data_IF_413122352789
#
_entry.id   IF_413122352789
#
_cell.length_a   1.000
_cell.length_b   1.000
_cell.length_c   1.000
_cell.angle_alpha   90.00
_cell.angle_beta   90.00
_cell.angle_gamma   90.00
#
_symmetry.space_group_name_H-M   'P 1'
#
loop_
_entity.id
_entity.type
_entity.pdbx_description
1 polymer ?
#
# COMPACT_ATOMS: atom_id res chain seq x y z
N UNK A 1 -65.20 -15.34 50.50
CA UNK A 1 -64.07 -16.52 49.80
C UNK A 1 -63.39 -16.66 48.60
N UNK A 2 -64.42 -17.15 47.75
CA UNK A 2 -63.44 -17.07 46.65
C UNK A 2 -63.64 -15.85 45.38
N UNK A 3 -64.01 -14.85 45.93
CA UNK A 3 -63.97 -13.80 44.88
C UNK A 3 -62.37 -13.29 44.75
N UNK A 4 -61.72 -13.35 45.97
CA UNK A 4 -60.16 -12.58 46.17
C UNK A 4 -59.73 -13.87 45.71
N UNK A 5 -59.60 -15.06 45.41
CA UNK A 5 -58.43 -15.87 44.52
C UNK A 5 -58.59 -15.77 43.39
N UNK A 6 -59.67 -15.81 42.69
CA UNK A 6 -59.59 -15.24 41.36
C UNK A 6 -58.98 -13.93 40.70
N UNK A 7 -58.75 -12.51 41.91
CA UNK A 7 -57.92 -11.49 41.65
C UNK A 7 -56.61 -11.54 41.83
N UNK A 8 -56.16 -12.74 42.31
CA UNK A 8 -54.94 -12.86 42.25
C UNK A 8 -54.25 -13.62 41.51
N UNK A 9 -55.25 -14.70 40.33
CA UNK A 9 -54.58 -15.59 39.56
C UNK A 9 -55.07 -14.58 38.21
N UNK A 10 -55.88 -13.81 38.21
CA UNK A 10 -55.53 -13.12 37.28
C UNK A 10 -54.46 -11.93 36.98
N UNK A 11 -54.10 -10.98 38.19
CA UNK A 11 -52.71 -10.22 37.99
C UNK A 11 -51.76 -11.20 37.59
N UNK A 12 -51.54 -12.55 38.72
CA UNK A 12 -50.44 -13.34 38.06
C UNK A 12 -50.26 -13.80 36.44
N UNK A 13 -51.59 -14.13 36.04
CA UNK A 13 -51.42 -14.24 34.32
C UNK A 13 -51.17 -13.07 33.52
N UNK A 14 -51.90 -11.95 33.84
CA UNK A 14 -51.37 -10.20 33.09
C UNK A 14 -49.65 -9.96 33.46
N UNK A 15 -48.97 -10.66 34.58
CA UNK A 15 -47.61 -10.32 34.81
C UNK A 15 -46.95 -11.22 34.24
N UNK A 16 -47.11 -12.13 34.17
CA UNK A 16 -46.55 -13.81 33.40
C UNK A 16 -46.65 -13.35 31.82
N UNK A 17 -47.50 -12.96 31.18
CA UNK A 17 -47.29 -12.44 29.71
C UNK A 17 -46.79 -11.21 29.24
N UNK A 18 -46.76 -9.87 30.07
CA UNK A 18 -45.56 -8.80 30.85
C UNK A 18 -44.49 -9.35 30.56
N UNK A 19 -43.82 -10.45 31.19
CA UNK A 19 -42.87 -10.47 31.16
C UNK A 19 -42.30 -11.51 30.01
N UNK A 20 -43.07 -12.34 29.81
CA UNK A 20 -42.73 -12.87 28.15
C UNK A 20 -42.50 -12.18 27.07
N UNK A 21 -43.38 -11.27 27.26
CA UNK A 21 -43.59 -10.27 26.14
C UNK A 21 -42.34 -9.38 26.04
N UNK A 22 -41.48 -8.72 27.24
CA UNK A 22 -40.64 -7.91 27.85
C UNK A 22 -39.37 -8.60 27.52
N UNK A 23 -39.14 -9.99 27.79
CA UNK A 23 -38.07 -11.01 27.51
C UNK A 23 -37.93 -11.54 25.87
N UNK A 24 -39.31 -11.67 25.41
CA UNK A 24 -39.20 -11.63 23.53
C UNK A 24 -38.53 -9.96 23.18
N UNK A 25 -38.87 -8.67 23.65
CA UNK A 25 -38.46 -7.75 22.83
C UNK A 25 -37.25 -7.68 23.25
N UNK A 26 -36.38 -7.67 24.77
CA UNK A 26 -34.90 -7.80 24.91
C UNK A 26 -34.32 -8.75 23.81
N UNK A 27 -34.84 -9.86 23.89
CA UNK A 27 -34.24 -11.09 22.23
C UNK A 27 -34.18 -10.57 21.32
N UNK A 28 -35.10 -10.12 20.84
CA UNK A 28 -35.17 -8.88 19.23
C UNK A 28 -34.03 -7.93 19.55
N UNK A 29 -34.42 -7.15 20.35
CA UNK A 29 -33.44 -6.13 20.23
C UNK A 29 -32.48 -6.15 20.45
N UNK A 30 -31.75 -7.43 20.94
CA UNK A 30 -30.15 -7.94 21.15
C UNK A 30 -29.97 -8.51 20.03
N UNK A 31 -30.36 -9.04 18.86
CA UNK A 31 -30.86 -9.94 18.10
C UNK A 31 -30.61 -9.07 16.58
N UNK A 32 -31.09 -7.84 16.67
CA UNK A 32 -31.07 -6.10 15.56
C UNK A 32 -29.60 -5.92 15.88
N UNK A 33 -29.24 -5.55 16.92
CA UNK A 33 -28.18 -4.77 17.70
C UNK A 33 -26.63 -5.80 17.09
N UNK A 34 -26.89 -7.18 17.20
CA UNK A 34 -25.76 -7.61 17.26
C UNK A 34 -25.68 -8.38 14.94
N UNK A 35 -27.06 -8.18 14.41
CA UNK A 35 -27.01 -8.04 13.28
C UNK A 35 -25.99 -6.28 13.07
N UNK A 36 -26.71 -5.49 13.35
CA UNK A 36 -26.08 -3.97 12.97
C UNK A 36 -24.50 -3.80 13.14
N UNK A 37 -24.23 -4.92 14.34
CA UNK A 37 -22.91 -4.61 14.31
C UNK A 37 -22.22 -5.70 13.89
N UNK A 38 -22.67 -7.10 13.89
CA UNK A 38 -21.67 -7.54 12.45
C UNK A 38 -21.96 -7.00 10.97
N UNK A 39 -23.12 -6.38 10.78
CA UNK A 39 -22.97 -5.25 9.05
C UNK A 39 -21.65 -4.09 9.06
N UNK A 40 -21.22 -3.51 10.55
CA UNK A 40 -20.49 -2.82 10.07
C UNK A 40 -18.95 -2.84 10.63
N UNK A 41 -18.40 -4.32 10.49
CA UNK A 41 -17.69 -4.71 10.28
C UNK A 41 -17.64 -5.05 8.85
N UNK A 42 -17.24 -3.81 8.28
CA UNK A 42 -16.29 -3.64 6.79
C UNK A 42 -15.47 -4.60 7.20
N UNK A 43 -15.45 -5.85 6.19
CA UNK A 43 -14.42 -6.90 6.28
C UNK A 43 -13.68 -5.45 5.30
N UNK A 44 -12.46 -5.11 6.10
CA UNK A 44 -11.62 -4.16 5.16
C UNK A 44 -10.63 -5.72 4.14
N UNK A 45 -11.05 -5.66 2.81
CA UNK A 45 -10.31 -6.36 1.75
C UNK A 45 -8.96 -6.69 1.81
N UNK A 46 -8.73 -7.58 2.53
CA UNK A 46 -7.12 -7.76 2.80
C UNK A 46 -6.44 -8.54 1.51
N UNK A 47 -5.30 -7.91 1.33
CA UNK A 47 -4.57 -8.36 0.04
C UNK A 47 -3.29 -9.00 0.54
N UNK A 48 -3.21 -10.01 -0.46
CA UNK A 48 -1.72 -11.65 0.02
C UNK A 48 -0.81 -11.49 0.48
N UNK A 49 -0.27 -9.87 -0.33
CA UNK A 49 1.10 -9.45 0.30
C UNK A 49 0.97 -8.07 1.22
N UNK A 50 1.42 -8.00 2.61
CA UNK A 50 1.74 -6.40 3.12
C UNK A 50 3.03 -5.81 2.89
N UNK A 51 3.10 -4.95 3.21
CA UNK A 51 4.35 -4.08 3.29
C UNK A 51 3.75 -2.88 4.49
N UNK A 52 4.61 -2.98 5.33
CA UNK A 52 4.49 -1.89 6.61
C UNK A 52 5.96 -0.55 6.11
N UNK A 53 5.22 0.27 5.68
CA UNK A 53 5.80 1.56 5.76
C UNK A 53 6.11 2.17 6.86
N UNK A 54 7.40 2.05 7.36
CA UNK A 54 7.66 2.59 8.80
C UNK A 54 8.39 4.16 8.83
N UNK A 55 7.62 4.88 9.46
CA UNK A 55 8.22 6.41 9.61
C UNK A 55 9.03 6.75 9.59
N UNK A 56 9.91 7.50 8.82
CA UNK A 56 11.82 7.66 8.83
C UNK A 56 11.75 9.71 9.11
N UNK A 57 12.64 9.91 10.39
CA UNK A 57 11.77 11.47 10.15
C UNK A 57 13.15 12.59 9.59
N UNK A 58 14.22 11.88 8.83
CA UNK A 58 14.99 12.77 8.34
C UNK A 58 15.98 11.77 6.86
N UNK A 59 14.09 11.42 6.06
CA UNK A 59 14.45 10.98 5.04
C UNK A 59 15.11 12.66 4.17
N UNK A 60 15.95 12.34 2.84
CA UNK A 60 15.98 13.12 1.92
C UNK A 60 15.63 12.30 0.49
N UNK A 61 16.08 13.45 -0.30
CA UNK A 61 15.75 12.97 -1.91
C UNK A 61 17.47 13.33 -2.65
N UNK A 62 18.11 12.59 -2.32
CA UNK A 62 19.60 12.99 -2.17
C UNK A 62 20.84 12.03 -3.15
N UNK A 63 20.46 10.61 -3.37
CA UNK A 63 20.81 9.41 -3.52
C UNK A 63 21.50 8.42 -2.76
N UNK A 64 21.50 8.92 -1.37
CA UNK A 64 22.19 8.35 -0.63
C UNK A 64 21.02 7.49 0.81
N UNK A 65 21.14 5.61 0.56
CA UNK A 65 19.90 5.37 1.27
C UNK A 65 20.23 4.82 2.35
N UNK A 66 21.40 5.93 3.33
CA UNK A 66 22.05 5.55 4.62
C UNK A 66 20.93 5.78 5.38
N UNK A 67 19.78 6.81 5.25
CA UNK A 67 18.01 6.81 6.14
C UNK A 67 17.45 5.91 5.99
N UNK A 68 17.47 4.69 4.76
CA UNK A 68 16.56 3.72 5.16
C UNK A 68 16.49 2.59 5.41
N UNK A 69 17.61 2.90 6.34
CA UNK A 69 17.43 1.43 7.35
C UNK A 69 16.39 0.89 8.23
N UNK A 70 15.43 1.37 8.55
CA UNK A 70 14.55 0.76 8.58
C UNK A 70 12.91 0.32 8.14
N UNK A 71 13.51 0.99 6.99
CA UNK A 71 12.29 0.20 5.93
C UNK A 71 12.57 -0.74 5.49
N UNK A 72 11.63 -1.92 4.87
CA UNK A 72 11.48 -3.19 4.81
C UNK A 72 12.29 -3.25 3.20
N UNK A 73 13.18 -3.82 3.07
CA UNK A 73 13.37 -4.32 1.71
C UNK A 73 12.78 -5.88 1.22
N UNK A 74 11.88 -5.37 0.02
CA UNK A 74 11.44 -6.61 -0.82
C UNK A 74 11.58 -6.70 -2.01
N UNK A 75 11.77 -7.76 -2.42
CA UNK A 75 12.44 -8.52 -3.87
C UNK A 75 11.69 -7.90 -4.79
N UNK A 76 12.15 -7.63 -6.20
CA UNK A 76 11.14 -7.50 -7.52
C UNK A 76 11.36 -8.80 -7.83
N UNK A 77 10.53 -9.95 -7.43
CA UNK A 77 10.96 -11.37 -7.59
C UNK A 77 9.23 -11.86 -8.66
N UNK A 78 8.75 -11.07 -8.62
CA UNK A 78 7.34 -11.43 -9.31
C UNK A 78 7.33 -10.51 -10.55
N UNK A 79 6.73 -11.57 -11.26
CA UNK A 79 6.26 -10.99 -13.18
C UNK A 79 4.97 -10.10 -13.43
N UNK A 80 5.23 -8.90 -13.56
CA UNK A 80 3.43 -8.31 -13.80
C UNK A 80 2.86 -8.93 -15.17
N UNK A 81 3.35 -7.53 -16.19
CA UNK A 81 2.36 -7.41 -17.41
C UNK A 81 3.05 -8.11 -18.36
N UNK A 82 4.31 -8.36 -18.64
CA UNK A 82 5.30 -8.96 -19.84
C UNK A 82 6.57 -9.66 -18.99
N UNK A 83 7.02 -10.91 -19.90
CA UNK A 83 8.23 -11.91 -19.58
C UNK A 83 7.83 -13.17 -19.16
N UNK A 84 8.35 -13.89 -20.12
CA UNK A 84 8.21 -15.26 -19.74
C UNK A 84 8.40 -16.23 -18.53
N UNK A 85 9.52 -15.08 -17.75
CA UNK A 85 9.84 -15.76 -16.40
C UNK A 85 10.45 -14.55 -15.74
N UNK A 86 10.81 -15.14 -14.60
CA UNK A 86 11.82 -14.17 -13.51
C UNK A 86 13.22 -13.42 -14.71
N UNK A 87 13.85 -13.06 -15.32
CA UNK A 87 14.81 -12.19 -15.94
C UNK A 87 16.20 -12.68 -14.78
N UNK A 88 17.50 -12.80 -15.35
CA UNK A 88 18.83 -13.52 -14.48
C UNK A 88 19.12 -12.16 -14.23
N UNK A 89 19.68 -12.18 -12.93
CA UNK A 89 20.62 -10.85 -11.73
C UNK A 89 21.58 -10.15 -12.86
N UNK A 90 22.25 -11.19 -13.96
CA UNK A 90 22.83 -10.43 -14.63
C UNK A 90 22.13 -9.16 -15.58
N UNK A 91 20.94 -9.59 -16.13
CA UNK A 91 20.18 -9.28 -17.14
C UNK A 91 19.10 -7.94 -16.11
N UNK A 92 18.48 -8.45 -15.74
CA UNK A 92 17.53 -7.46 -14.72
C UNK A 92 17.42 -8.11 -13.15
N UNK A 93 17.64 -7.23 -12.70
CA UNK A 93 16.81 -7.26 -11.24
C UNK A 93 16.71 -6.08 -10.60
N UNK A 94 15.46 -6.36 -9.67
CA UNK A 94 15.71 -5.36 -8.27
C UNK A 94 15.26 -5.37 -7.21
N UNK A 95 15.31 -4.18 -6.42
CA UNK A 95 14.49 -4.16 -4.96
C UNK A 95 13.66 -2.97 -4.44
N UNK A 96 13.10 -3.07 -3.61
CA UNK A 96 12.07 -1.90 -3.28
C UNK A 96 12.38 -1.03 -1.70
N UNK A 97 11.81 -0.35 -1.57
CA UNK A 97 11.68 0.44 0.14
C UNK A 97 10.70 1.52 -0.28
N UNK A 98 9.91 1.58 0.86
CA UNK A 98 8.92 2.14 1.13
C UNK A 98 8.99 3.07 2.46
N UNK A 99 8.48 4.38 2.34
CA UNK A 99 9.00 5.06 3.81
C UNK A 99 7.67 6.32 3.69
N UNK A 100 7.85 6.77 4.85
CA UNK A 100 6.88 8.17 5.18
C UNK A 100 7.76 9.04 6.08
N UNK A 101 7.15 9.95 6.40
CA UNK A 101 7.60 10.83 7.74
C UNK A 101 6.45 11.72 7.74
N UNK A 102 6.37 12.12 9.23
CA UNK A 102 5.15 13.08 9.79
C UNK A 102 5.56 14.37 9.69
N UNK A 103 6.41 14.92 9.29
CA UNK A 103 7.01 16.27 8.28
C UNK A 103 6.22 16.72 6.85
N UNK A 104 5.81 15.55 6.41
CA UNK A 104 5.59 15.74 4.72
C UNK A 104 4.53 14.34 4.98
N UNK A 105 3.52 14.94 5.45
CA UNK A 105 2.45 13.66 5.57
C UNK A 105 1.63 13.28 4.57
N UNK A 106 1.83 14.27 3.33
CA UNK A 106 0.89 14.10 1.85
C UNK A 106 1.95 13.85 0.90
N UNK A 107 2.87 13.21 1.22
CA UNK A 107 4.24 12.36 0.60
C UNK A 107 4.73 11.03 1.06
N UNK A 108 4.51 10.40 0.04
CA UNK A 108 4.91 8.68 0.05
C UNK A 108 6.38 8.72 -0.28
N UNK A 109 7.28 8.02 0.06
CA UNK A 109 8.97 8.04 -0.42
C UNK A 109 9.05 6.49 -0.92
N UNK A 110 9.70 6.42 -1.85
CA UNK A 110 10.43 5.15 -2.45
C UNK A 110 11.76 5.29 -2.44
N UNK A 111 12.98 3.96 -2.63
CA UNK A 111 13.96 3.69 -2.66
C UNK A 111 13.86 2.25 -3.27
N UNK A 112 14.18 2.63 -4.88
CA UNK A 112 14.10 1.52 -5.84
C UNK A 112 15.56 1.18 -6.36
N UNK A 113 16.42 0.10 -6.21
CA UNK A 113 17.60 -0.26 -6.67
C UNK A 113 17.33 -1.06 -8.05
N UNK A 114 17.93 -0.95 -9.06
CA UNK A 114 17.74 -2.11 -10.04
C UNK A 114 19.47 -2.64 -10.61
N UNK A 115 19.61 -3.71 -10.65
CA UNK A 115 20.49 -3.76 -11.90
C UNK A 115 20.47 -4.28 -13.02
N UNK A 116 20.99 -3.57 -14.18
CA UNK A 116 20.85 -3.76 -15.90
C UNK A 116 21.50 -3.85 -16.40
N UNK A 117 21.89 -4.41 -17.50
CA UNK A 117 23.31 -4.18 -18.30
C UNK A 117 22.68 -3.04 -19.08
N UNK A 118 21.89 -2.66 -19.77
CA UNK A 118 21.81 -1.56 -20.51
C UNK A 118 20.54 -0.48 -20.20
N UNK A 119 20.48 0.51 -19.90
CA UNK A 119 19.22 1.44 -19.79
C UNK A 119 18.59 1.85 -21.36
N UNK A 120 17.57 1.78 -21.68
CA UNK A 120 17.42 1.93 -22.88
C UNK A 120 15.85 3.03 -22.65
N UNK A 121 16.03 3.89 -23.52
CA UNK A 121 15.06 5.10 -23.27
C UNK A 121 15.14 5.95 -24.67
N UNK A 122 14.28 4.75 -25.81
CA UNK A 122 14.21 5.20 -26.98
C UNK A 122 13.47 6.04 -27.36
N UNK A 123 11.83 5.91 -26.49
CA UNK A 123 10.90 6.57 -26.94
C UNK A 123 10.97 8.17 -26.87
N UNK A 124 9.84 8.62 -27.38
CA UNK A 124 9.98 10.48 -27.75
C UNK A 124 9.62 10.35 -25.89
N UNK A 125 9.53 11.63 -25.30
CA UNK A 125 9.08 11.86 -23.66
C UNK A 125 7.55 11.85 -23.92
N UNK A 126 6.77 11.21 -22.97
CA UNK A 126 5.95 11.01 -22.83
C UNK A 126 4.96 10.04 -23.64
N UNK A 127 5.41 9.32 -24.27
CA UNK A 127 4.85 8.21 -25.39
C UNK A 127 5.50 7.01 -24.97
N UNK A 128 4.59 6.17 -24.60
CA UNK A 128 5.52 4.86 -24.45
C UNK A 128 6.50 4.24 -23.75
N UNK A 129 5.95 5.26 -22.48
CA UNK A 129 6.92 4.98 -21.08
C UNK A 129 7.18 3.93 -20.98
N UNK A 130 6.11 3.05 -20.95
CA UNK A 130 6.00 1.82 -20.54
C UNK A 130 6.69 0.58 -21.65
N UNK A 131 7.37 0.91 -22.62
CA UNK A 131 8.02 0.14 -23.62
C UNK A 131 9.85 0.52 -23.11
N UNK A 132 10.20 1.83 -22.25
CA UNK A 132 11.07 1.95 -22.50
C UNK A 132 11.86 1.68 -20.46
N UNK A 133 12.81 1.27 -20.36
CA UNK A 133 13.35 1.20 -19.08
C UNK A 133 12.72 2.44 -18.12
N UNK A 134 12.19 1.88 -16.76
CA UNK A 134 11.33 3.08 -16.02
C UNK A 134 11.06 2.48 -14.95
N UNK A 135 10.46 2.40 -14.02
CA UNK A 135 10.14 2.61 -12.35
C UNK A 135 8.95 3.20 -12.47
N UNK A 136 7.32 2.11 -11.97
CA UNK A 136 6.64 2.14 -12.09
C UNK A 136 5.54 2.07 -10.71
N UNK A 137 5.43 3.39 -10.07
CA UNK A 137 3.98 2.91 -8.48
C UNK A 137 2.77 3.30 -9.21
N UNK A 138 2.03 2.19 -8.40
CA UNK A 138 0.35 1.94 -8.25
C UNK A 138 -0.24 2.46 -7.49
N UNK A 139 -0.92 3.13 -7.32
CA UNK A 139 -1.88 3.37 -5.92
C UNK A 139 -2.91 2.98 -6.07
N UNK A 140 -3.82 1.81 -4.82
CA UNK A 140 -5.16 2.38 -5.04
C UNK A 140 -5.60 3.21 -3.24
N UNK A 141 -5.83 4.03 -3.69
CA UNK A 141 -6.03 5.11 -2.50
C UNK A 141 -6.94 5.16 -1.76
N UNK A 142 -8.01 4.76 -2.54
CA UNK A 142 -8.93 3.96 -1.22
C UNK A 142 -9.29 2.44 -1.24
N UNK A 143 -8.78 2.02 -1.30
CA UNK A 143 -8.48 0.11 -1.18
C UNK A 143 -9.78 -0.03 -2.21
N UNK A 144 -10.07 0.05 -2.60
CA UNK A 144 -11.26 -0.13 -3.92
C UNK A 144 -11.03 -1.43 -4.36
N UNK A 145 -10.07 -1.53 -5.14
CA UNK A 145 -9.46 -3.13 -5.61
C UNK A 145 -10.28 -2.91 -7.12
N UNK A 146 -10.63 -1.98 -7.42
CA UNK A 146 -11.23 -1.95 -9.10
C UNK A 146 -10.16 -0.91 -9.81
N UNK A 147 -10.21 -1.41 -10.65
CA UNK A 147 -9.44 -0.68 -12.11
C UNK A 147 -9.33 1.21 -12.15
N UNK A 148 -10.62 1.53 -11.67
CA UNK A 148 -11.37 2.81 -12.19
C UNK A 148 -10.35 3.81 -11.41
N UNK A 149 -10.08 3.13 -9.86
CA UNK A 149 -9.58 3.99 -8.71
C UNK A 149 -8.08 4.06 -8.66
N UNK A 150 -7.36 2.97 -9.74
CA UNK A 150 -6.13 2.99 -9.60
C UNK A 150 -5.47 4.33 -10.57
N UNK A 151 -4.09 4.57 -9.79
CA UNK A 151 -3.68 5.82 -10.54
C UNK A 151 -1.86 5.55 -10.44
N UNK A 152 -1.20 5.51 -12.22
CA UNK A 152 0.06 5.07 -11.88
C UNK A 152 0.80 6.28 -11.79
N UNK A 153 2.32 6.56 -11.28
CA UNK A 153 3.24 6.84 -11.77
C UNK A 153 4.19 6.43 -12.41
N UNK A 154 4.96 7.23 -13.25
CA UNK A 154 5.76 6.28 -13.97
C UNK A 154 6.92 7.48 -14.52
N UNK A 155 8.84 7.36 -14.14
CA UNK A 155 9.71 8.01 -14.01
C UNK A 155 10.95 7.08 -14.96
N UNK A 156 11.24 7.40 -15.78
CA UNK A 156 11.82 7.31 -16.95
C UNK A 156 13.16 6.60 -16.55
N UNK A 157 14.35 5.81 -17.11
CA UNK A 157 15.68 5.90 -17.06
C UNK A 157 16.61 6.86 -17.33
N UNK A 158 15.97 7.32 -18.12
CA UNK A 158 16.88 9.07 -17.78
C UNK A 158 17.26 9.62 -17.13
N UNK A 159 16.74 10.20 -15.66
CA UNK A 159 16.71 10.69 -14.91
C UNK A 159 16.02 12.24 -15.19
N UNK A 160 15.27 12.19 -16.64
CA UNK A 160 14.05 13.12 -16.24
C UNK A 160 12.97 13.09 -16.47
N UNK A 161 12.45 12.24 -17.06
CA UNK A 161 11.31 11.70 -17.52
C UNK A 161 10.29 11.36 -16.78
N UNK A 162 9.30 11.96 -16.67
CA UNK A 162 8.01 12.10 -15.70
C UNK A 162 7.01 11.46 -16.89
N UNK A 163 6.31 10.84 -16.42
CA UNK A 163 4.74 9.92 -17.22
C UNK A 163 3.98 9.51 -16.42
N UNK A 164 2.75 9.45 -16.81
CA UNK A 164 1.59 8.98 -16.45
C UNK A 164 1.28 10.32 -15.32
N UNK A 165 0.74 9.82 -14.25
CA UNK A 165 -0.03 11.33 -13.07
C UNK A 165 1.53 12.01 -12.63
N UNK A 166 2.78 11.50 -12.95
CA UNK A 166 4.04 12.19 -12.76
C UNK A 166 4.10 13.53 -13.12
N UNK A 167 4.87 14.24 -12.15
CA UNK A 167 4.55 16.05 -12.75
C UNK A 167 6.05 16.38 -11.62
N UNK A 168 6.49 17.73 -12.20
CA UNK A 168 7.63 18.38 -11.42
C UNK A 168 6.70 19.16 -10.51
N UNK A 169 5.39 19.18 -10.12
CA UNK A 169 4.66 19.80 -9.04
C UNK A 169 4.37 18.54 -7.87
N UNK A 170 4.53 17.44 -8.16
CA UNK A 170 4.09 16.42 -7.13
C UNK A 170 5.14 15.13 -7.46
N UNK A 171 6.23 14.96 -7.81
CA UNK A 171 6.93 14.54 -7.75
C UNK A 171 8.69 15.23 -7.56
N UNK A 172 9.27 14.38 -6.58
CA UNK A 172 10.57 15.32 -6.45
C UNK A 172 11.46 13.82 -6.53
N UNK A 173 12.26 13.65 -7.42
CA UNK A 173 12.90 12.54 -7.75
C UNK A 173 14.43 12.51 -7.89
N UNK A 174 15.77 11.51 -7.84
CA UNK A 174 17.17 11.59 -8.71
C UNK A 174 16.91 10.21 -8.59
N UNK A 175 18.15 9.98 -9.61
CA UNK A 175 18.74 8.42 -10.59
C UNK A 175 19.60 8.66 -10.15
N UNK A 176 20.71 7.74 -9.57
CA UNK A 176 22.04 7.72 -9.77
C UNK A 176 22.54 6.33 -10.47
N UNK A 177 23.45 6.71 -10.96
CA UNK A 177 23.85 5.88 -12.13
C UNK A 177 25.52 5.58 -11.44
N UNK A 178 25.73 3.74 -11.65
CA UNK A 178 27.08 3.50 -10.67
C UNK A 178 27.27 2.02 -11.79
N UNK A 179 27.15 2.01 -13.04
CA UNK A 179 27.56 0.81 -13.64
C UNK A 179 26.58 0.53 -14.35
N UNK A 180 26.19 -0.61 -13.91
CA UNK A 180 25.02 -1.36 -14.11
C UNK A 180 24.18 -1.32 -12.68
N UNK A 181 24.37 -0.56 -11.64
CA UNK A 181 23.65 -0.50 -10.72
C UNK A 181 22.73 0.72 -10.69
N UNK A 182 21.55 1.00 -10.17
CA UNK A 182 20.58 2.60 -10.44
C UNK A 182 20.25 2.66 -9.47
N UNK A 183 19.70 4.04 -8.60
CA UNK A 183 19.31 3.88 -7.60
C UNK A 183 17.83 4.72 -8.18
N UNK A 184 16.97 4.82 -7.74
CA UNK A 184 15.57 6.00 -8.07
C UNK A 184 15.48 6.08 -6.52
N UNK A 185 16.00 7.05 -6.21
CA UNK A 185 15.06 7.82 -4.67
C UNK A 185 14.18 9.28 -5.18
N UNK A 186 12.72 8.30 -4.21
CA UNK A 186 11.78 9.40 -4.78
C UNK A 186 10.58 9.51 -3.67
N UNK A 187 10.08 11.17 -3.53
CA UNK A 187 9.23 11.48 -3.53
C UNK A 187 7.44 11.77 -4.37
N UNK A 188 6.23 11.67 -3.81
CA UNK A 188 5.21 11.47 -4.30
C UNK A 188 4.56 11.89 -3.83
N UNK A 189 4.05 13.33 -3.93
CA UNK A 189 3.06 13.65 -3.52
C UNK A 189 1.67 13.94 -3.83
N UNK A 190 0.36 12.63 -3.89
CA UNK A 190 -0.84 13.24 -4.76
C UNK A 190 -1.50 13.63 -4.40
N UNK A 191 -1.75 14.31 -3.94
CA UNK A 191 -2.36 15.93 -3.63
C UNK A 191 -2.10 17.36 -4.59
N UNK A 192 -0.70 16.87 -5.30
CA UNK A 192 -0.39 18.32 -6.27
C UNK A 192 -1.26 17.41 -7.13
N UNK A 193 -1.09 18.49 -8.26
CA UNK A 193 -1.35 18.90 -9.74
C UNK A 193 -0.14 17.95 -10.42
N UNK A 194 -0.99 16.83 -11.18
CA UNK A 194 -0.67 15.85 -12.32
C UNK A 194 -0.39 15.96 -13.50
N UNK A 195 0.74 15.17 -13.83
CA UNK A 195 0.78 15.12 -15.18
C UNK A 195 -0.64 14.95 -16.23
N UNK A 196 -0.04 14.14 -16.67
CA UNK A 196 -1.33 13.39 -18.06
C UNK A 196 -2.15 12.88 -17.38
N UNK A 197 -3.25 13.79 -17.62
CA UNK A 197 -5.24 13.30 -16.94
C UNK A 197 -5.45 12.38 -17.53
N UNK A 198 -5.01 11.51 -18.60
CA UNK A 198 -5.45 10.60 -18.90
C UNK A 198 -5.12 9.18 -17.88
N UNK A 199 -4.42 9.19 -17.75
CA UNK A 199 -3.46 8.17 -16.11
C UNK A 199 -3.52 8.72 -14.77
N UNK A 200 -3.85 10.43 -14.76
CA UNK A 200 -3.76 10.78 -13.45
C UNK A 200 -4.89 10.58 -12.79
N UNK A 201 -6.32 9.82 -13.29
CA UNK A 201 -7.50 9.77 -12.79
C UNK A 201 -7.74 10.70 -11.96
N UNK A 202 -8.39 11.61 -12.24
CA UNK A 202 -8.44 13.22 -10.99
C UNK A 202 -9.53 12.79 -9.76
N UNK A 203 -9.66 13.21 -8.61
CA UNK A 203 -9.85 13.11 -7.35
C UNK A 203 -9.33 11.82 -6.23
N UNK A 204 -8.82 10.97 -6.76
CA UNK A 204 -8.20 9.60 -5.79
C UNK A 204 -6.89 9.83 -5.42
N UNK A 205 -6.99 10.23 -4.25
CA UNK A 205 -5.91 10.37 -3.52
C UNK A 205 -5.15 11.95 -3.34
N UNK A 206 -6.44 12.81 -3.77
CA UNK A 206 -6.32 14.21 -3.70
C UNK A 206 -6.41 14.71 -2.17
N UNK A 207 -6.51 14.32 -0.76
CA UNK A 207 -7.00 13.53 0.09
C UNK A 207 -5.95 12.88 1.00
N UNK A 208 -5.32 12.29 0.15
CA UNK A 208 -4.03 11.31 1.11
C UNK A 208 -3.37 11.98 2.00
N UNK A 209 -2.89 11.66 2.96
CA UNK A 209 -2.27 11.97 4.24
C UNK A 209 -1.90 10.94 5.06
N UNK A 210 -0.25 10.38 4.99
CA UNK A 210 -0.09 9.54 5.84
C UNK A 210 -0.52 9.68 7.25
N UNK A 211 -1.01 8.42 8.02
CA UNK A 211 -0.84 8.85 8.97
C UNK A 211 -0.64 7.33 9.74
N UNK A 212 -0.77 6.84 11.03
CA UNK A 212 -0.14 5.91 12.02
C UNK A 212 -1.64 5.06 11.42
N UNK A 213 -1.80 3.21 10.88
CA UNK A 213 -2.56 2.88 10.63
C UNK A 213 -3.24 3.25 9.07
N UNK A 214 -2.80 3.95 8.50
CA UNK A 214 -3.37 3.88 7.23
C UNK A 214 -3.08 3.04 6.39
N UNK A 215 -3.99 2.46 5.50
CA UNK A 215 -3.83 1.66 4.65
C UNK A 215 -4.09 1.97 3.54
N UNK A 216 -3.74 1.87 2.41
CA UNK A 216 -3.58 2.22 1.00
C UNK A 216 -3.14 0.79 0.25
N UNK A 217 -3.65 0.48 -1.31
CA UNK A 217 -2.94 -0.43 -2.10
C UNK A 217 -1.97 0.10 -2.47
N UNK A 218 -0.87 -0.90 -3.14
CA UNK A 218 0.39 -0.55 -3.79
C UNK A 218 0.91 -1.22 -4.53
N UNK A 219 1.35 -1.12 -5.71
CA UNK A 219 2.08 -2.05 -6.58
C UNK A 219 3.03 -1.27 -6.92
N UNK A 220 4.44 -1.83 -7.05
CA UNK A 220 5.72 -0.85 -7.70
C UNK A 220 6.59 -2.17 -8.26
N UNK A 221 7.11 -1.73 -9.55
CA UNK A 221 7.64 -2.34 -10.58
C UNK A 221 8.64 -1.57 -11.28
N UNK A 222 9.24 -2.42 -12.04
CA UNK A 222 10.46 -2.23 -12.96
C UNK A 222 10.20 -2.36 -14.24
N UNK A 223 10.23 -2.08 -15.71
CA UNK A 223 10.45 -2.19 -16.94
C UNK A 223 11.71 -2.26 -17.35
N UNK A 224 11.84 -3.33 -18.11
CA UNK A 224 13.24 -3.72 -18.55
C UNK A 224 12.81 -3.88 -20.37
N UNK A 225 13.73 -2.84 -21.14
CA UNK A 225 14.12 -2.36 -23.11
C UNK A 225 15.12 -3.08 -23.45
N UNK A 226 14.62 -3.83 -24.48
CA UNK A 226 15.74 -4.27 -24.76
C UNK A 226 15.15 -4.24 -26.54
N UNK A 227 16.63 -3.84 -27.30
CA UNK A 227 16.26 -3.32 -28.49
C UNK A 227 14.86 -2.33 -28.60
N UNK A 228 14.82 -1.32 -27.66
CA UNK A 228 13.33 -0.91 -27.92
C UNK A 228 12.33 -1.32 -28.14
N UNK A 229 12.22 -2.49 -27.05
CA UNK A 229 10.30 -2.42 -26.83
C UNK A 229 10.69 -3.25 -25.33
N UNK A 230 9.88 -3.45 -24.60
CA UNK A 230 9.66 -4.39 -23.09
C UNK A 230 9.64 -5.40 -23.24
N UNK A 231 10.48 -6.18 -22.66
CA UNK A 231 10.92 -7.72 -22.41
C UNK A 231 10.37 -8.18 -21.42
N UNK A 232 10.48 -7.74 -19.81
CA UNK A 232 10.09 -7.86 -19.05
C UNK A 232 9.28 -6.75 -18.45
N UNK A 233 8.70 -7.08 -16.98
CA UNK A 233 8.29 -6.24 -16.33
C UNK A 233 8.31 -6.64 -14.84
N UNK A 234 8.93 -6.96 -13.77
CA UNK A 234 9.34 -7.77 -12.18
C UNK A 234 8.89 -6.10 -11.17
N UNK A 235 8.58 -6.82 -10.31
CA UNK A 235 7.92 -5.75 -8.92
C UNK A 235 7.73 -6.61 -8.19
N UNK A 236 7.07 -5.88 -6.62
CA UNK A 236 7.06 -6.48 -5.70
C UNK A 236 5.25 -7.55 -5.63
N UNK A 237 4.68 -7.36 -6.57
CA UNK A 237 3.25 -8.58 -6.51
C UNK A 237 3.06 -8.94 -7.91
N UNK A 238 2.74 -10.30 -7.65
CA UNK A 238 2.53 -10.36 -9.25
C UNK A 238 1.28 -9.98 -9.91
N UNK A 239 1.02 -10.53 -11.02
CA UNK A 239 -0.12 -9.63 -11.79
C UNK A 239 -0.37 -8.84 -12.53
N UNK A 240 -1.08 -8.17 -13.67
CA UNK A 240 -1.26 -6.91 -14.09
C UNK A 240 -1.07 -5.39 -13.26
N UNK A 241 -0.49 -4.78 -14.12
CA UNK A 241 -0.58 -3.48 -13.00
C UNK A 241 -1.66 -2.44 -13.10
N UNK A 242 -2.84 -3.01 -13.92
CA UNK A 242 -4.32 -2.34 -13.73
C UNK A 242 -4.98 -3.22 -13.53
N UNK A 243 -4.61 -4.52 -12.41
CA UNK A 243 -5.34 -5.12 -11.77
C UNK A 243 -5.43 -5.10 -10.19
N UNK A 244 -6.07 -4.06 -9.51
CA UNK A 244 -6.50 -3.50 -8.16
C UNK A 244 -6.62 -4.82 -7.38
N UNK A 245 -7.06 -6.10 -7.56
CA UNK A 245 -6.77 -7.31 -6.83
C UNK A 245 -5.26 -7.99 -6.48
N UNK A 246 -4.37 -7.45 -7.83
CA UNK A 246 -2.94 -8.02 -8.00
C UNK A 246 -2.10 -7.00 -7.13
N UNK A 247 -2.27 -6.08 -5.98
CA UNK A 247 -1.62 -5.13 -5.38
C UNK A 247 -1.18 -5.95 -3.97
N UNK A 248 -0.53 -5.18 -3.38
CA UNK A 248 -0.37 -5.26 -1.91
C UNK A 248 -1.25 -4.14 -1.18
N UNK A 249 -1.37 -4.12 -0.01
CA UNK A 249 -1.62 -3.34 1.27
C UNK A 249 -0.47 -2.89 1.98
N UNK A 250 -0.26 -1.52 1.60
CA UNK A 250 0.60 -0.76 2.70
C UNK A 250 0.29 -0.28 3.46
N UNK A 251 1.15 -0.69 4.44
CA UNK A 251 0.64 -0.16 6.30
C UNK A 251 1.76 1.02 6.53
N UNK A 252 1.11 2.46 6.88
CA UNK A 252 1.83 3.50 7.63
C UNK A 252 2.03 3.12 9.15
N UNK A 253 3.08 3.21 9.47
CA UNK A 253 3.50 2.83 10.91
C UNK A 253 4.67 3.73 11.39
N UNK A 254 3.92 4.62 12.60
CA UNK A 254 4.99 5.42 13.17
C UNK A 254 5.98 5.15 14.19
N UNK A 255 5.54 3.51 14.87
CA UNK A 255 6.45 2.69 15.29
C UNK A 255 8.05 3.20 15.12
N UNK A 256 8.48 4.07 16.41
CA UNK A 256 9.90 4.49 16.58
C UNK A 256 10.47 3.46 17.56
N UNK A 257 10.67 2.32 17.40
CA UNK A 257 12.33 1.39 18.15
C UNK A 257 13.26 2.08 18.45
N UNK A 258 13.81 2.94 19.43
CA UNK A 258 14.75 3.54 19.75
C UNK A 258 16.08 2.40 20.15
N UNK A 259 15.53 0.86 20.03
CA UNK A 259 16.35 -0.21 19.79
C UNK A 259 16.04 -1.23 18.52
N UNK A 260 17.06 -1.63 18.13
CA UNK A 260 16.28 -2.90 16.82
C UNK A 260 16.26 -4.11 17.34
N UNK A 261 15.24 -4.93 17.74
CA UNK A 261 15.02 -6.00 18.40
C UNK A 261 16.06 -6.86 18.54
N UNK A 262 17.16 -7.00 17.03
CA UNK A 262 17.69 -7.84 16.84
C UNK A 262 18.53 -8.32 18.01
N UNK A 263 18.87 -6.75 19.09
CA UNK A 263 19.46 -7.04 20.40
C UNK A 263 18.90 -7.48 21.58
N UNK A 264 17.68 -6.89 21.75
CA UNK A 264 16.66 -7.54 23.19
C UNK A 264 15.90 -8.76 23.09
N UNK A 265 16.06 -9.46 22.22
CA UNK A 265 15.19 -10.83 22.04
C UNK A 265 16.07 -11.80 22.70
N UNK A 266 17.47 -11.53 22.00
CA UNK A 266 18.68 -11.87 22.83
C UNK A 266 18.63 -12.41 24.74
N UNK A 267 18.85 -10.90 25.10
CA UNK A 267 18.86 -10.70 26.84
C UNK A 267 17.43 -11.37 27.49
N UNK A 268 16.27 -10.94 26.97
CA UNK A 268 15.32 -11.58 27.76
C UNK A 268 14.92 -12.84 27.61
N UNK A 269 15.27 -13.79 26.83
CA UNK A 269 15.31 -15.09 27.30
C UNK A 269 16.05 -15.62 27.84
N UNK A 270 17.84 -15.08 28.08
CA UNK A 270 18.31 -15.33 29.13
C UNK A 270 17.92 -14.85 30.66
N UNK A 271 17.23 -14.17 30.79
CA UNK A 271 16.54 -13.20 32.28
C UNK A 271 15.37 -14.38 32.66
N UNK A 272 14.85 -15.14 31.84
CA UNK A 272 13.45 -16.42 32.26
C UNK A 272 14.25 -17.25 32.53
N UNK A 273 15.89 -17.65 32.96
CA UNK A 273 15.96 -18.88 32.72
C UNK A 273 16.72 -19.21 34.29
N UNK A 274 16.76 -18.14 35.17
CA UNK A 274 16.83 -18.47 36.12
C UNK A 274 16.04 -17.95 37.20
#
# INVERSE_FOLDING_TARGET
MILKLKTKEFLMYKFKKFLQSAKMAVSVGTAVFLIFAVAQLSAVAKRDKEYIAKQITNLKIDGDLSEWKRAEIVAFDELKDVGDGIPKAKDFTGQGRVAWTAKEPTRIFFAVEITDDELQDVNPPGARWWEDDSVEFMFDFENGMVRDTLVQWTLGANGEDLSAAASKENTEWVLIKNGNDYIYEVAIDPTKPRGNPQFANPGQGDKFKAEDGLLIGLSFHANDCEGGGREHQIGWTSGGAWDGLAYGDLIFDDEILDVEPSGKLALTWGALKE
#
